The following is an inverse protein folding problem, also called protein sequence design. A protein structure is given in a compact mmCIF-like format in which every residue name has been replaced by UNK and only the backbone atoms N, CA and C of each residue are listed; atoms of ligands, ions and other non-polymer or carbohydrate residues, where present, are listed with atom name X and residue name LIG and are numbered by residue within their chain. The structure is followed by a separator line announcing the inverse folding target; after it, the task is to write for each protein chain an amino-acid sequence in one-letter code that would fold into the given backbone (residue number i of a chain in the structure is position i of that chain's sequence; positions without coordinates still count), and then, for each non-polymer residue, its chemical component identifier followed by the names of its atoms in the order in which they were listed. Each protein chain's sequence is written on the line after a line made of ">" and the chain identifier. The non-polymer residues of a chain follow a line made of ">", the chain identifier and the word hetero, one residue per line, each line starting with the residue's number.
data_IF_750218126213
#
_entry.id   IF_750218126213
#
_cell.length_a   1.000
_cell.length_b   1.000
_cell.length_c   1.000
_cell.angle_alpha   90.00
_cell.angle_beta   90.00
_cell.angle_gamma   90.00
#
_symmetry.space_group_name_H-M   'P 1'
#
loop_
_entity.id
_entity.type
_entity.pdbx_description
1 polymer ?
#
# COMPACT_ATOMS: atom_id res chain seq x y z
N UNK A 1 14.57 -22.27 -2.82
CA UNK A 1 13.02 -21.70 -2.10
C UNK A 1 13.72 -20.22 -2.27
N UNK A 2 13.78 -19.67 -3.47
CA UNK A 2 13.82 -18.17 -3.61
C UNK A 2 12.65 -17.34 -4.81
N UNK A 3 11.97 -17.94 -5.49
CA UNK A 3 10.73 -17.59 -6.17
C UNK A 3 10.17 -16.94 -5.37
N UNK A 4 9.48 -16.99 -4.16
CA UNK A 4 8.24 -15.91 -3.70
C UNK A 4 8.55 -14.50 -3.31
N UNK A 5 9.85 -14.38 -3.21
CA UNK A 5 10.18 -13.09 -2.25
C UNK A 5 10.06 -11.93 -3.51
N UNK A 6 10.21 -12.50 -4.98
CA UNK A 6 10.36 -11.38 -5.57
C UNK A 6 9.40 -10.65 -6.50
N UNK A 7 8.45 -11.53 -6.46
CA UNK A 7 6.92 -11.49 -6.68
C UNK A 7 5.86 -10.82 -6.05
N UNK A 8 6.68 -11.07 -4.56
CA UNK A 8 5.71 -10.25 -3.29
C UNK A 8 5.69 -8.64 -3.40
N UNK A 9 6.92 -8.35 -3.78
CA UNK A 9 6.70 -6.86 -4.38
C UNK A 9 6.12 -6.45 -5.78
N UNK A 10 6.37 -6.93 -6.56
CA UNK A 10 5.61 -6.55 -8.01
C UNK A 10 4.09 -6.77 -7.51
N UNK A 11 3.43 -7.92 -6.99
CA UNK A 11 1.82 -7.88 -6.54
C UNK A 11 2.37 -6.53 -5.27
N UNK A 12 2.57 -6.53 -4.86
CA UNK A 12 2.53 -5.32 -3.56
C UNK A 12 2.39 -3.99 -4.34
N UNK A 13 2.83 -3.79 -5.56
CA UNK A 13 2.57 -2.46 -6.23
C UNK A 13 1.98 -2.48 -7.02
N UNK A 14 0.99 -3.51 -7.50
CA UNK A 14 -0.22 -3.49 -8.36
C UNK A 14 -1.47 -3.24 -7.06
N UNK A 15 -1.24 -4.11 -5.54
CA UNK A 15 -2.02 -3.61 -4.63
C UNK A 15 -1.99 -2.42 -4.18
N UNK A 16 -1.03 -1.61 -4.11
CA UNK A 16 -1.09 -0.14 -3.50
C UNK A 16 -1.85 0.33 -4.71
N UNK A 17 -1.77 -0.07 -5.92
CA UNK A 17 -2.19 0.90 -7.38
C UNK A 17 -4.25 0.70 -7.47
N UNK A 18 -4.26 -0.53 -6.62
CA UNK A 18 -5.85 -1.17 -6.66
C UNK A 18 -6.03 -0.28 -5.30
N UNK A 19 -5.59 0.22 -4.30
CA UNK A 19 -5.73 0.48 -3.18
C UNK A 19 -6.00 2.09 -3.95
N UNK A 20 -5.09 2.54 -4.48
CA UNK A 20 -5.28 4.51 -4.72
C UNK A 20 -6.67 4.29 -5.99
N UNK A 21 -6.71 3.30 -6.74
CA UNK A 21 -8.07 3.55 -7.37
C UNK A 21 -9.11 2.70 -6.67
N UNK A 22 -9.28 2.77 -5.80
CA UNK A 22 -10.46 2.29 -5.22
C UNK A 22 -11.17 0.96 -5.35
N UNK A 23 -10.09 0.21 -6.28
CA UNK A 23 -10.55 -1.67 -6.25
C UNK A 23 -11.02 -1.45 -7.67
N UNK A 24 -10.02 -0.59 -8.48
CA UNK A 24 -10.51 -0.84 -10.07
C UNK A 24 -9.90 -1.66 -10.40
N UNK A 25 -9.95 -3.09 -11.66
CA UNK A 25 -9.68 -3.73 -12.10
C UNK A 25 -8.29 -3.80 -12.73
N UNK A 26 -6.99 -3.97 -12.40
CA UNK A 26 -5.37 -3.72 -13.36
C UNK A 26 -5.79 -4.34 -14.34
N UNK A 27 -5.23 -3.42 -15.63
CA UNK A 27 -5.35 -3.75 -16.53
C UNK A 27 -7.14 -3.97 -17.89
N UNK A 28 -8.10 -3.33 -17.34
CA UNK A 28 -9.04 -3.56 -17.95
C UNK A 28 -9.67 -3.75 -19.41
N UNK A 29 -8.13 -2.80 -20.34
CA UNK A 29 -8.33 -2.86 -21.43
C UNK A 29 -7.65 -3.84 -22.06
N UNK A 30 -6.89 -4.66 -21.40
CA UNK A 30 -5.80 -5.66 -22.16
C UNK A 30 -6.39 -7.10 -21.40
N UNK A 31 -6.08 -7.87 -21.91
CA UNK A 31 -6.50 -9.47 -22.05
C UNK A 31 -5.62 -10.41 -21.56
N UNK A 32 -5.95 -11.69 -20.89
CA UNK A 32 -5.45 -11.68 -20.05
C UNK A 32 -3.80 -12.53 -20.59
N UNK A 33 -4.08 -12.88 -21.90
CA UNK A 33 -3.15 -13.90 -22.44
C UNK A 33 -2.18 -12.56 -23.13
N UNK A 34 -2.54 -11.33 -23.03
CA UNK A 34 -1.91 -10.29 -23.67
C UNK A 34 -1.11 -9.41 -22.83
N UNK A 35 -1.33 -9.74 -21.80
CA UNK A 35 -0.57 -8.80 -20.06
C UNK A 35 0.58 -9.09 -20.54
N UNK A 36 1.17 -10.43 -21.05
CA UNK A 36 2.60 -10.67 -20.78
C UNK A 36 3.45 -9.68 -21.91
N UNK A 37 2.95 -9.58 -22.64
CA UNK A 37 3.49 -8.95 -23.98
C UNK A 37 3.14 -7.63 -23.74
N UNK A 38 2.46 -7.03 -23.06
CA UNK A 38 1.90 -5.26 -22.73
C UNK A 38 2.97 -5.24 -21.61
N UNK A 39 2.87 -6.14 -20.90
CA UNK A 39 4.45 -5.99 -19.89
C UNK A 39 5.80 -5.72 -20.01
N UNK A 40 6.13 -6.52 -20.85
CA UNK A 40 7.16 -6.84 -21.85
C UNK A 40 7.49 -5.57 -22.94
N UNK A 41 6.68 -5.07 -23.38
CA UNK A 41 6.89 -3.80 -24.18
C UNK A 41 7.06 -2.52 -23.15
N UNK A 42 7.21 -2.57 -21.55
CA UNK A 42 7.63 -1.77 -20.58
C UNK A 42 6.32 -1.18 -20.12
N UNK A 43 5.58 -1.04 -21.03
CA UNK A 43 4.44 -0.71 -20.23
C UNK A 43 3.83 -1.22 -18.81
N UNK A 44 3.58 -0.14 -17.52
CA UNK A 44 2.94 -0.11 -16.53
C UNK A 44 1.13 0.10 -16.59
N UNK A 45 0.81 0.58 -15.43
CA UNK A 45 -0.72 1.12 -14.82
C UNK A 45 0.17 2.44 -14.47
N UNK A 46 -1.41 3.04 -15.19
CA UNK A 46 -0.71 4.73 -15.16
C UNK A 46 -1.33 4.85 -13.91
N UNK A 47 -0.15 6.50 -13.62
CA UNK A 47 -0.58 6.87 -12.27
C UNK A 47 -2.17 7.29 -11.99
N UNK A 48 -2.80 6.68 -10.84
CA UNK A 48 -4.23 7.19 -10.53
C UNK A 48 -4.40 8.92 -10.08
N UNK A 49 -5.36 9.52 -9.87
CA UNK A 49 -6.10 11.16 -10.00
C UNK A 49 -5.09 11.23 -8.53
N UNK A 50 -6.06 10.51 -7.86
CA UNK A 50 -6.01 10.78 -6.64
C UNK A 50 -4.19 9.92 -6.05
N UNK A 51 -2.89 9.80 -6.71
CA UNK A 51 -1.76 9.09 -6.37
C UNK A 51 -0.71 10.44 -6.55
N UNK A 52 -0.48 10.61 -5.28
CA UNK A 52 0.93 11.17 -5.16
C UNK A 52 2.01 10.53 -5.58
N UNK A 53 2.51 11.82 -6.41
CA UNK A 53 4.24 11.23 -6.99
C UNK A 53 5.06 10.09 -6.44
N UNK A 54 5.11 10.49 -5.01
CA UNK A 54 6.37 9.75 -4.00
C UNK A 54 5.63 8.35 -3.93
N UNK A 55 4.48 7.90 -4.14
CA UNK A 55 3.53 6.82 -3.92
C UNK A 55 4.06 5.86 -5.46
N UNK A 56 3.59 6.67 -6.15
CA UNK A 56 3.62 6.28 -7.75
C UNK A 56 5.10 6.07 -8.00
N UNK A 57 6.12 6.18 -7.65
CA UNK A 57 7.29 6.09 -7.80
C UNK A 57 7.84 4.97 -7.08
N UNK A 58 7.56 4.68 -5.78
CA UNK A 58 7.41 3.51 -4.98
C UNK A 58 6.34 2.23 -5.90
N UNK A 59 5.40 2.37 -6.67
CA UNK A 59 5.17 1.66 -7.31
C UNK A 59 5.80 1.08 -8.43
N UNK A 60 6.43 2.16 -9.09
CA UNK A 60 7.12 1.79 -10.03
C UNK A 60 8.34 1.15 -10.24
N UNK A 61 9.02 1.61 -8.90
CA UNK A 61 10.56 0.78 -8.81
C UNK A 61 10.10 -0.86 -8.15
N UNK A 62 8.35 -1.13 -7.37
CA UNK A 62 8.29 -2.18 -7.58
C UNK A 62 8.15 -3.26 -8.68
N UNK A 63 7.75 -2.40 -9.84
CA UNK A 63 7.95 -2.78 -10.90
C UNK A 63 8.63 -2.75 -11.98
N UNK A 64 9.95 -3.19 -11.66
CA UNK A 64 11.12 -2.87 -12.03
C UNK A 64 11.30 -4.17 -12.70
N UNK A 65 12.01 -3.77 -14.13
CA UNK A 65 12.07 -5.20 -15.06
C UNK A 65 12.87 -6.06 -14.34
N UNK A 66 14.02 -5.99 -13.56
CA UNK A 66 15.08 -6.40 -12.92
C UNK A 66 14.45 -7.00 -11.20
N UNK A 67 14.36 -8.08 -11.08
CA UNK A 67 13.70 -8.28 -9.75
C UNK A 67 14.51 -7.71 -8.40
N UNK A 68 15.96 -8.28 -8.80
CA UNK A 68 17.16 -7.46 -7.83
C UNK A 68 17.25 -6.05 -7.80
N UNK A 69 16.74 -5.22 -8.88
CA UNK A 69 16.65 -3.73 -8.40
C UNK A 69 15.44 -3.66 -7.97
N UNK A 70 14.49 -4.21 -7.12
CA UNK A 70 13.16 -4.55 -6.59
C UNK A 70 13.59 -3.87 -4.86
N UNK A 71 12.86 -2.93 -4.33
CA UNK A 71 12.98 -2.62 -3.36
C UNK A 71 12.36 -3.51 -2.37
N UNK A 72 13.76 -3.91 -1.18
CA UNK A 72 12.83 -5.14 -0.47
C UNK A 72 11.92 -3.83 0.81
N UNK A 73 11.22 -5.03 1.59
CA UNK A 73 10.14 -4.65 1.82
C UNK A 73 10.12 -3.67 3.10
N UNK A 74 11.31 -4.34 3.83
CA UNK A 74 11.64 -3.20 4.76
C UNK A 74 11.76 -1.54 4.59
N UNK A 75 12.97 -1.25 3.34
CA UNK A 75 12.64 -0.15 2.47
C UNK A 75 11.34 0.52 2.36
N UNK A 76 10.14 0.02 1.65
CA UNK A 76 8.52 -0.12 1.46
C UNK A 76 8.20 0.58 2.80
N UNK A 77 8.27 -0.14 3.66
CA UNK A 77 7.86 -0.16 4.69
C UNK A 77 7.83 1.44 5.18
N UNK A 78 9.67 1.69 5.31
CA UNK A 78 9.79 2.70 5.31
C UNK A 78 9.50 4.03 4.76
N UNK A 79 9.15 3.74 3.21
CA UNK A 79 9.27 4.39 2.51
C UNK A 79 7.59 5.37 2.70
N UNK A 80 6.69 4.29 2.63
CA UNK A 80 5.55 3.92 2.81
C UNK A 80 4.92 5.00 3.70
N UNK A 81 6.06 4.55 4.93
CA UNK A 81 5.86 5.25 6.44
C UNK A 81 5.88 6.75 6.36
N UNK A 82 7.09 7.20 5.83
CA UNK A 82 7.55 8.57 5.56
C UNK A 82 6.47 9.68 5.28
N UNK A 83 6.53 8.88 3.46
CA UNK A 83 4.99 9.30 2.81
C UNK A 83 3.68 9.75 3.19
N UNK A 84 3.40 8.73 4.00
CA UNK A 84 2.50 8.51 5.24
C UNK A 84 2.31 10.22 6.25
N UNK A 85 3.57 9.67 6.73
CA UNK A 85 3.75 11.07 7.74
C UNK A 85 3.60 12.26 6.97
N UNK A 86 3.61 12.51 6.01
CA UNK A 86 3.75 13.79 5.09
C UNK A 86 1.71 13.89 4.97
N UNK A 87 1.11 12.52 5.01
CA UNK A 87 -0.43 12.69 4.94
C UNK A 87 -0.80 13.25 5.86
N UNK A 88 -0.63 12.96 7.13
CA UNK A 88 -1.49 13.09 8.48
C UNK A 88 -1.32 14.37 9.09
N UNK A 89 -1.25 15.58 7.76
CA UNK A 89 -2.21 16.83 8.29
C UNK A 89 -3.28 17.42 7.76
N UNK A 90 -3.33 17.01 6.24
CA UNK A 90 -4.19 18.23 5.93
C UNK A 90 -5.56 17.16 4.58
N UNK A 91 -4.93 15.97 4.41
CA UNK A 91 -5.17 15.50 2.96
C UNK A 91 -5.72 13.89 3.39
N UNK A 92 -6.45 13.82 4.60
CA UNK A 92 -7.85 12.81 4.61
C UNK A 92 -9.03 12.29 3.76
N UNK A 93 -8.52 12.03 2.20
CA UNK A 93 -8.93 11.68 1.49
C UNK A 93 -10.51 10.94 1.81
N UNK A 94 -11.55 12.27 2.14
CA UNK A 94 -12.99 11.57 2.86
C UNK A 94 -13.50 10.19 1.40
N UNK A 95 -13.06 9.02 1.80
CA UNK A 95 -13.70 8.10 1.25
C UNK A 95 -15.29 7.94 1.41
N UNK A 96 -16.47 8.90 1.18
CA UNK A 96 -17.59 8.78 1.01
C UNK A 96 -17.59 7.26 1.11
N UNK A 97 -17.83 5.93 2.01
CA UNK A 97 -17.34 4.48 1.86
C UNK A 97 -18.97 4.10 1.58
N UNK A 98 -19.78 4.23 0.54
CA UNK A 98 -20.22 3.01 -0.09
C UNK A 98 -19.65 1.79 -0.62
N UNK A 99 -18.55 1.01 0.41
CA UNK A 99 -18.32 -0.14 0.03
C UNK A 99 -19.50 -0.51 0.22
N UNK A 100 -20.00 -1.63 -0.94
CA UNK A 100 -21.32 -2.24 -1.31
C UNK A 100 -21.09 -3.82 -0.22
N UNK A 101 -20.01 -4.21 0.74
CA UNK A 101 -20.16 -4.98 1.76
C UNK A 101 -19.78 -5.22 2.73
N UNK A 102 -19.52 -3.35 3.70
CA UNK A 102 -19.42 -3.12 4.96
C UNK A 102 -20.94 -3.20 5.60
N UNK A 103 -21.08 -4.37 6.20
CA UNK A 103 -21.78 -4.38 7.62
C UNK A 103 -20.94 -3.95 8.48
N UNK A 104 -21.40 -2.84 9.14
CA UNK A 104 -20.53 -2.26 10.22
C UNK A 104 -20.52 -2.71 11.34
N UNK A 105 -19.46 -3.83 11.30
CA UNK A 105 -19.21 -4.76 12.75
C UNK A 105 -17.91 -3.87 13.40
N UNK A 106 -17.82 -3.34 14.60
CA UNK A 106 -17.25 -2.77 15.51
C UNK A 106 -15.83 -2.32 15.03
N UNK A 107 -15.91 -0.87 15.04
CA UNK A 107 -14.45 -0.25 14.91
C UNK A 107 -13.14 -0.92 15.76
N UNK A 108 -12.25 -1.06 15.52
CA UNK A 108 -11.00 -1.96 16.31
C UNK A 108 -10.65 -0.93 17.37
N UNK A 109 -10.74 -1.50 18.67
CA UNK A 109 -10.22 -1.08 19.55
C UNK A 109 -9.07 -0.22 20.15
N UNK A 110 -8.50 0.50 20.12
CA UNK A 110 -7.53 1.21 20.23
C UNK A 110 -6.53 0.55 21.59
N UNK A 111 -5.54 0.04 20.88
CA UNK A 111 -4.37 -0.74 21.57
C UNK A 111 -3.26 0.12 22.41
N UNK A 112 -4.01 1.61 23.24
CA UNK A 112 -3.60 2.33 23.70
C UNK A 112 -3.96 3.12 25.10
N UNK A 113 -4.43 1.91 25.97
CA UNK A 113 -4.67 1.76 27.23
C UNK A 113 -4.24 0.68 27.78
N UNK A 114 -3.27 0.31 28.93
CA UNK A 114 -3.38 0.85 30.15
C UNK A 114 -1.64 0.31 30.63
N UNK A 115 -0.84 1.34 31.21
CA UNK A 115 -0.29 1.01 32.15
C UNK A 115 0.89 1.90 32.74
N UNK A 116 -0.52 3.47 33.03
CA UNK A 116 -0.52 4.08 34.29
C UNK A 116 -1.33 3.35 35.34
N UNK A 117 -0.97 2.72 36.78
CA UNK A 117 0.09 3.19 37.50
C UNK A 117 -0.08 2.09 38.74
N UNK A 118 1.21 1.50 38.81
CA UNK A 118 1.17 1.24 40.32
C UNK A 118 1.83 1.78 40.93
N UNK A 119 0.93 2.08 41.87
CA UNK A 119 1.82 2.84 42.83
C UNK A 119 3.30 2.82 43.65
N UNK A 120 4.15 4.18 43.94
CA UNK A 120 5.36 4.31 44.61
C UNK A 120 4.09 4.72 46.20
N UNK A 121 4.37 3.82 46.88
CA UNK A 121 4.08 4.85 48.42
C UNK A 121 5.06 3.78 49.40
N UNK A 122 5.86 5.09 49.71
CA UNK A 122 7.44 4.76 50.16
C UNK A 122 6.35 4.73 52.14
N UNK A 123 7.17 4.09 52.74
CA UNK A 123 7.56 3.80 54.22
C UNK A 123 6.83 4.81 55.16
N UNK A 124 5.88 4.30 56.16
CA UNK A 124 6.38 4.84 57.90
C UNK A 124 5.33 3.56 58.89
#
# INVERSE_FOLDING_TARGET
>A
MLFLPLFSQWSFGVLLWELMTRGAPPYPDVNSFDITVYLLQGRRLLQPEYCPDPLYEVMLKCWHPKPEMRPAFSELVSKISTIFSTFLGEHYVHVNATYVNVKCIAPYPSLLSSQHSTDMDVDT
#
